data_IF_546015277645
#
_entry.id   IF_546015277645
#
_cell.length_a   1.000
_cell.length_b   1.000
_cell.length_c   1.000
_cell.angle_alpha   90.00
_cell.angle_beta   90.00
_cell.angle_gamma   90.00
#
_symmetry.space_group_name_H-M   'P 1'
#
loop_
_entity.id
_entity.type
_entity.pdbx_description
1 polymer ?
#
# COMPACT_ATOMS: atom_id res chain seq x y z
N UNK A 1 -2.22 -53.04 40.77
CA UNK A 1 -2.42 -51.60 41.20
C UNK A 1 -1.27 -51.01 40.87
N UNK A 2 -1.41 -49.71 39.95
CA UNK A 2 -0.34 -49.38 39.29
C UNK A 2 -0.48 -47.89 39.65
N UNK A 3 0.92 -47.27 40.57
CA UNK A 3 1.20 -45.86 41.22
C UNK A 3 1.45 -44.97 40.40
N UNK A 4 1.38 -44.76 39.09
CA UNK A 4 1.08 -43.89 38.19
C UNK A 4 -0.06 -43.32 38.09
N UNK A 5 -0.66 -42.83 38.80
CA UNK A 5 -2.40 -42.29 38.72
C UNK A 5 -2.13 -40.76 38.96
N UNK A 6 -2.34 -40.11 37.28
CA UNK A 6 -2.34 -39.01 36.92
C UNK A 6 -1.58 -37.77 37.24
N UNK A 7 -0.53 -37.42 36.53
CA UNK A 7 -0.14 -36.36 36.94
C UNK A 7 -0.78 -35.16 36.99
N UNK A 8 -0.87 -34.61 38.02
CA UNK A 8 -2.01 -33.36 37.76
C UNK A 8 -1.60 -31.90 37.43
N UNK A 9 -0.45 -32.20 36.33
CA UNK A 9 0.32 -30.86 35.39
C UNK A 9 -0.28 -30.79 34.47
N UNK A 10 -0.86 -31.03 33.86
CA UNK A 10 -1.17 -30.92 32.29
C UNK A 10 -2.32 -30.28 32.40
N UNK A 11 -2.18 -28.53 32.86
CA UNK A 11 -2.73 -27.54 32.22
C UNK A 11 -1.86 -26.58 32.40
N UNK A 12 -1.32 -26.04 31.25
CA UNK A 12 0.03 -25.28 30.58
C UNK A 12 -0.19 -24.00 31.72
N UNK A 13 0.67 -23.77 32.51
CA UNK A 13 0.64 -22.46 33.59
C UNK A 13 1.39 -21.25 32.67
N UNK A 14 1.33 -21.25 31.28
CA UNK A 14 1.58 -20.25 30.79
C UNK A 14 1.02 -19.92 29.55
N UNK A 15 -0.25 -20.35 29.52
CA UNK A 15 -1.65 -19.50 29.05
C UNK A 15 -2.28 -18.13 29.70
N UNK A 16 -0.90 -17.33 29.39
CA UNK A 16 -1.20 -15.97 30.12
C UNK A 16 -2.59 -15.51 29.20
N UNK A 17 -3.53 -15.12 29.87
CA UNK A 17 -4.26 -14.52 28.84
C UNK A 17 -3.79 -13.07 28.12
N UNK A 18 -3.39 -13.16 26.88
CA UNK A 18 -3.10 -12.07 25.90
C UNK A 18 -3.57 -10.68 27.18
N UNK A 19 -3.39 -10.14 27.96
CA UNK A 19 -3.47 -8.66 28.29
C UNK A 19 -2.98 -7.92 27.09
N UNK A 20 -3.43 -8.14 26.06
CA UNK A 20 -3.24 -6.96 24.85
C UNK A 20 -3.38 -5.27 25.34
N UNK A 21 -2.71 -4.49 25.29
CA UNK A 21 -2.31 -2.98 25.70
C UNK A 21 -3.76 -2.48 25.10
N UNK A 22 -4.66 -2.07 25.56
CA UNK A 22 -6.24 -1.40 24.93
C UNK A 22 -5.83 -1.10 23.49
N UNK A 23 -4.93 -0.08 23.74
CA UNK A 23 -4.47 0.60 22.41
C UNK A 23 -5.08 -0.35 21.15
N UNK A 24 -4.05 -1.63 21.08
CA UNK A 24 -4.02 -2.72 20.15
C UNK A 24 -5.34 -3.45 20.26
N UNK A 25 -6.33 -3.69 20.79
CA UNK A 25 -7.64 -4.20 20.33
C UNK A 25 -8.59 -3.20 20.11
N UNK A 26 -7.93 -1.41 20.33
CA UNK A 26 -8.15 -0.68 19.28
C UNK A 26 -8.35 -0.27 17.73
N UNK A 27 -7.09 -0.81 18.02
CA UNK A 27 -6.29 -0.73 16.38
C UNK A 27 -7.29 -1.59 15.77
N UNK A 28 -6.81 -2.87 16.35
CA UNK A 28 -7.77 -4.17 16.11
C UNK A 28 -8.83 -4.09 15.09
N UNK A 29 -9.98 -3.51 16.03
CA UNK A 29 -11.07 -2.96 15.94
C UNK A 29 -11.11 -1.99 15.27
N UNK A 30 -10.86 -0.96 14.53
CA UNK A 30 -10.33 0.03 13.62
C UNK A 30 -10.18 -1.14 12.49
N UNK A 31 -9.33 -1.46 12.56
CA UNK A 31 -8.83 -2.35 10.75
C UNK A 31 -9.74 -3.30 10.31
N UNK A 32 -10.33 -4.04 11.42
CA UNK A 32 -11.87 -4.80 11.22
C UNK A 32 -12.76 -4.00 10.49
N UNK A 33 -12.86 -2.78 10.95
CA UNK A 33 -14.06 -2.42 11.12
C UNK A 33 -14.22 -1.57 9.08
N UNK A 34 -12.75 -1.41 8.86
CA UNK A 34 -12.31 -0.99 7.79
C UNK A 34 -12.10 -1.37 7.01
N UNK A 35 -12.05 -3.24 7.16
CA UNK A 35 -12.29 -4.12 5.92
C UNK A 35 -13.13 -4.66 5.92
N UNK A 36 -14.33 -4.72 6.47
CA UNK A 36 -16.00 -5.12 6.54
C UNK A 36 -16.24 -3.95 5.92
N UNK A 37 -15.70 -2.94 5.95
CA UNK A 37 -16.86 -1.50 5.16
C UNK A 37 -16.99 -1.84 4.16
N UNK A 38 -18.34 -2.20 3.39
CA UNK A 38 -18.77 -2.00 1.73
C UNK A 38 -18.76 -0.52 1.26
N UNK A 39 -18.88 -0.66 0.09
CA UNK A 39 -18.52 0.51 -0.72
C UNK A 39 -19.14 1.98 -0.20
N UNK A 40 -20.70 1.57 0.19
CA UNK A 40 -21.57 2.26 0.26
C UNK A 40 -21.15 3.41 1.70
N UNK A 41 -20.90 2.32 2.84
CA UNK A 41 -20.47 3.28 3.61
C UNK A 41 -18.79 3.16 4.84
N UNK A 42 -18.36 2.88 3.70
CA UNK A 42 -16.87 2.70 3.50
C UNK A 42 -16.52 4.40 3.74
N UNK A 43 -16.82 5.21 3.24
CA UNK A 43 -16.49 6.78 3.50
C UNK A 43 -16.90 7.40 5.34
N UNK A 44 -17.93 6.91 5.86
CA UNK A 44 -18.82 7.04 6.88
C UNK A 44 -18.03 6.05 7.57
N UNK A 45 -17.03 5.15 7.82
CA UNK A 45 -16.39 4.50 8.40
C UNK A 45 -15.01 4.86 8.59
N UNK A 46 -14.32 5.31 7.99
CA UNK A 46 -12.85 6.26 7.65
C UNK A 46 -13.28 7.51 8.76
N UNK A 47 -14.42 8.13 8.23
CA UNK A 47 -14.68 9.50 9.05
C UNK A 47 -14.86 8.92 10.47
N UNK A 48 -15.55 7.68 10.98
CA UNK A 48 -16.41 7.50 12.39
C UNK A 48 -14.39 6.63 12.88
N UNK A 49 -13.18 6.71 11.84
CA UNK A 49 -11.97 6.06 12.80
C UNK A 49 -11.35 7.06 12.57
N UNK A 50 -11.13 8.57 11.70
CA UNK A 50 -10.88 9.48 11.71
C UNK A 50 -10.82 10.32 12.84
N UNK A 51 -12.63 10.13 13.78
CA UNK A 51 -12.73 10.96 14.71
C UNK A 51 -12.38 10.21 16.46
N UNK A 52 -11.41 9.35 16.71
CA UNK A 52 -10.77 8.53 17.55
C UNK A 52 -9.89 9.83 18.26
N UNK A 53 -9.64 9.88 19.49
CA UNK A 53 -8.81 10.95 20.21
C UNK A 53 -7.48 10.21 20.07
N UNK A 54 -7.05 9.44 19.68
CA UNK A 54 -5.59 8.92 19.03
C UNK A 54 -5.66 9.04 17.78
N UNK A 55 -5.13 10.32 17.35
CA UNK A 55 -5.04 10.42 15.90
C UNK A 55 -4.14 9.99 15.49
N UNK A 56 -3.35 9.33 15.79
CA UNK A 56 -2.13 8.53 15.61
C UNK A 56 -2.17 7.61 14.81
N UNK A 57 -2.89 6.25 16.26
CA UNK A 57 -3.15 4.95 15.63
C UNK A 57 -4.38 5.13 14.64
N UNK A 58 -5.50 6.18 14.65
CA UNK A 58 -6.44 6.31 13.34
C UNK A 58 -6.19 6.81 12.24
N UNK A 59 -4.65 7.75 11.65
CA UNK A 59 -4.08 8.01 10.80
C UNK A 59 -3.48 6.73 10.10
N UNK A 60 -3.05 6.09 11.63
CA UNK A 60 -2.18 4.58 10.72
C UNK A 60 -3.31 4.03 10.20
N UNK A 61 -4.41 3.27 10.78
CA UNK A 61 -5.59 2.48 10.03
C UNK A 61 -6.06 3.09 8.95
N UNK A 62 -6.28 3.92 9.10
CA UNK A 62 -6.74 5.06 7.55
C UNK A 62 -6.01 4.95 6.55
N UNK A 63 -4.64 4.84 6.91
CA UNK A 63 -3.70 4.98 5.96
C UNK A 63 -3.12 3.75 5.15
N UNK A 64 -3.62 2.65 6.02
CA UNK A 64 -3.66 0.98 6.08
C UNK A 64 -4.24 0.55 4.67
N UNK A 65 -5.79 0.98 5.48
CA UNK A 65 -6.60 0.23 4.47
C UNK A 65 -6.86 1.16 2.81
N UNK A 66 -6.44 2.45 3.22
CA UNK A 66 -5.94 3.64 1.58
C UNK A 66 -4.79 3.26 0.84
N UNK A 67 -4.25 2.28 1.70
CA UNK A 67 -3.25 1.92 0.81
C UNK A 67 -3.14 0.40 0.20
N UNK A 68 -4.46 -0.80 0.96
CA UNK A 68 -4.74 -1.84 0.48
C UNK A 68 -6.24 -1.69 -0.46
N UNK A 69 -7.00 -0.51 -0.45
CA UNK A 69 -7.84 -0.69 -1.24
C UNK A 69 -7.28 0.10 -2.70
N UNK A 70 -6.11 1.45 -2.61
CA UNK A 70 -5.87 1.73 -4.07
C UNK A 70 -5.12 0.82 -4.35
N UNK A 71 -4.38 0.40 -4.03
CA UNK A 71 -3.44 -1.75 -4.27
C UNK A 71 -4.76 -2.30 -5.31
N UNK A 72 -5.75 -2.86 -4.60
CA UNK A 72 -6.75 -3.61 -5.33
C UNK A 72 -7.54 -2.66 -6.59
N UNK A 73 -7.43 -1.22 -6.41
CA UNK A 73 -8.32 -0.71 -7.44
C UNK A 73 -7.66 0.32 -8.46
N UNK A 74 -6.04 0.80 -8.22
CA UNK A 74 -5.18 1.45 -8.94
C UNK A 74 -5.10 0.99 -10.76
N UNK A 75 -6.31 0.09 -11.19
CA UNK A 75 -5.99 -0.18 -12.55
C UNK A 75 -7.52 -0.03 -13.03
N UNK A 76 -8.11 -0.51 -11.97
CA UNK A 76 -9.60 0.03 -12.40
C UNK A 76 -10.69 0.65 -12.70
N UNK A 77 -11.40 0.86 -13.53
CA UNK A 77 -12.30 2.27 -13.67
C UNK A 77 -12.78 3.00 -12.17
N UNK A 78 -13.28 2.15 -11.57
CA UNK A 78 -13.65 2.46 -10.07
C UNK A 78 -12.68 3.09 -9.32
N UNK A 79 -11.35 3.47 -9.61
CA UNK A 79 -10.55 4.41 -8.65
C UNK A 79 -11.05 5.53 -8.85
N UNK A 80 -11.62 5.81 -9.81
CA UNK A 80 -11.77 7.28 -9.83
C UNK A 80 -13.00 8.05 -8.72
N UNK A 81 -14.21 7.03 -9.15
CA UNK A 81 -15.11 7.86 -8.49
C UNK A 81 -14.68 7.92 -6.57
N UNK A 82 -13.90 6.02 -6.55
CA UNK A 82 -13.62 5.81 -4.98
C UNK A 82 -12.31 6.88 -4.43
N UNK A 83 -11.70 7.86 -5.22
CA UNK A 83 -10.58 8.33 -5.20
C UNK A 83 -11.02 9.98 -4.43
N UNK A 84 -12.36 10.30 -5.50
CA UNK A 84 -12.86 11.28 -5.37
C UNK A 84 -13.75 11.18 -4.14
N UNK A 85 -14.39 10.28 -3.12
CA UNK A 85 -14.84 10.40 -1.96
C UNK A 85 -14.30 10.32 -0.81
N UNK A 86 -13.35 9.41 -0.98
CA UNK A 86 -12.29 9.40 -0.28
C UNK A 86 -11.07 10.58 -0.28
N UNK A 87 -11.04 12.31 -1.19
CA UNK A 87 -10.48 12.63 -1.03
C UNK A 87 -11.42 14.02 -0.28
N UNK A 88 -12.50 13.98 -0.12
CA UNK A 88 -13.42 14.46 0.72
C UNK A 88 -13.36 13.67 2.25
N UNK A 89 -13.48 12.68 2.31
CA UNK A 89 -13.26 11.97 3.83
C UNK A 89 -11.70 12.46 4.36
N UNK A 90 -11.01 12.62 3.69
CA UNK A 90 -9.63 12.83 3.81
C UNK A 90 -9.02 14.46 4.46
N UNK A 91 -9.84 15.07 3.74
CA UNK A 91 -9.07 16.73 3.40
C UNK A 91 -9.08 17.25 4.15
N UNK A 92 -9.20 16.95 5.64
CA UNK A 92 -8.26 17.39 6.54
C UNK A 92 -7.49 16.80 7.53
N UNK A 93 -7.06 15.75 6.86
CA UNK A 93 -5.86 15.04 6.74
C UNK A 93 -4.34 15.15 5.84
N UNK A 94 -3.81 16.27 5.87
CA UNK A 94 -2.81 16.24 4.73
C UNK A 94 -2.15 14.96 4.27
N UNK A 95 -1.38 14.49 5.59
CA UNK A 95 -0.39 13.11 5.19
C UNK A 95 -1.34 12.27 4.30
N UNK A 96 -2.92 12.07 4.66
CA UNK A 96 -3.84 11.10 4.30
C UNK A 96 -4.05 11.75 2.52
N UNK A 97 -4.38 12.74 2.17
CA UNK A 97 -4.57 13.41 1.41
C UNK A 97 -3.45 13.34 0.32
N UNK A 98 -2.17 13.68 0.67
CA UNK A 98 -0.96 13.24 0.18
C UNK A 98 -0.73 11.97 -0.56
N UNK A 99 -1.09 11.02 0.57
CA UNK A 99 -1.11 9.55 0.38
C UNK A 99 -1.61 9.55 -1.19
N UNK A 100 -2.82 9.90 -0.84
CA UNK A 100 -4.23 9.18 -2.14
C UNK A 100 -3.78 10.21 -3.61
N UNK A 101 -2.93 11.20 -3.49
CA UNK A 101 -2.25 12.25 -4.74
C UNK A 101 -1.27 10.87 -4.65
N UNK A 102 -0.47 10.86 -4.06
CA UNK A 102 0.53 9.74 -4.43
C UNK A 102 0.04 8.56 -5.05
N UNK A 103 -0.88 7.77 -4.57
CA UNK A 103 -1.20 6.58 -5.46
C UNK A 103 -1.74 7.29 -6.41
N UNK A 104 -2.50 8.34 -7.21
CA UNK A 104 -3.02 9.08 -8.43
C UNK A 104 -1.68 8.85 -9.19
N UNK A 105 -0.37 10.02 -8.58
CA UNK A 105 0.46 9.85 -9.64
C UNK A 105 0.95 8.41 -9.89
N UNK A 106 1.31 7.24 -9.38
CA UNK A 106 1.24 5.82 -9.45
C UNK A 106 0.99 5.03 -10.68
N UNK A 107 -0.68 5.30 -10.14
CA UNK A 107 -1.70 5.24 -11.65
C UNK A 107 -1.31 5.59 -12.85
N UNK A 108 -1.10 7.14 -13.01
CA UNK A 108 -0.78 7.71 -14.20
C UNK A 108 0.45 7.39 -14.19
N UNK A 109 1.16 6.72 -13.73
CA UNK A 109 2.34 5.98 -14.90
C UNK A 109 2.40 4.91 -15.51
N UNK A 110 1.88 4.03 -14.22
CA UNK A 110 1.37 2.61 -14.55
C UNK A 110 0.81 2.39 -15.67
N UNK A 111 0.00 3.57 -15.95
CA UNK A 111 -1.07 3.64 -16.89
C UNK A 111 -0.43 4.34 -17.82
N UNK A 112 1.01 4.32 -18.32
CA UNK A 112 1.44 4.90 -19.26
C UNK A 112 0.72 6.43 -19.85
N UNK A 113 -0.02 7.17 -18.71
CA UNK A 113 -0.75 8.90 -19.28
C UNK A 113 0.56 9.29 -19.06
N UNK A 114 0.63 10.76 -19.57
CA UNK A 114 1.47 11.83 -19.49
C UNK A 114 1.48 12.31 -17.83
N UNK A 115 2.87 12.39 -17.50
CA UNK A 115 3.01 12.32 -15.84
C UNK A 115 4.41 13.53 -15.84
N UNK A 116 4.09 14.24 -14.48
CA UNK A 116 5.07 15.16 -14.31
C UNK A 116 6.53 14.35 -13.80
N UNK A 117 7.79 14.69 -14.17
CA UNK A 117 8.88 14.40 -13.92
C UNK A 117 9.68 15.00 -12.31
N UNK A 118 8.97 16.30 -12.16
CA UNK A 118 9.30 16.98 -11.28
C UNK A 118 8.25 15.84 -9.84
N UNK A 119 7.11 16.14 -10.25
CA UNK A 119 6.27 15.74 -9.32
C UNK A 119 6.60 14.33 -8.57
N UNK A 120 7.03 13.82 -9.37
CA UNK A 120 7.90 11.99 -9.04
C UNK A 120 8.91 12.00 -8.08
N UNK A 121 9.81 13.13 -8.53
CA UNK A 121 11.17 13.40 -7.83
C UNK A 121 10.95 14.35 -6.32
N UNK A 122 9.39 14.98 -6.14
CA UNK A 122 9.63 15.78 -4.96
C UNK A 122 8.80 14.69 -4.55
N UNK A 123 8.28 13.16 -4.50
CA UNK A 123 7.70 12.30 -4.17
C UNK A 123 7.92 12.18 -2.83
N UNK A 124 7.48 10.88 -1.76
CA UNK A 124 7.92 10.76 -1.17
C UNK A 124 8.59 9.21 -1.26
N UNK A 125 9.83 8.95 -0.30
CA UNK A 125 10.31 7.46 -0.77
C UNK A 125 9.21 6.58 -0.91
N UNK A 126 8.36 5.99 -0.63
CA UNK A 126 7.08 5.32 -0.57
C UNK A 126 6.92 5.48 -1.85
N UNK A 127 6.08 6.77 -2.40
CA UNK A 127 5.82 6.05 -4.11
C UNK A 127 6.96 5.78 -4.64
N UNK A 128 8.31 6.77 -4.64
CA UNK A 128 9.37 6.38 -5.51
C UNK A 128 9.80 4.52 -5.45
N UNK A 129 9.59 4.10 -4.53
CA UNK A 129 9.31 2.61 -4.46
C UNK A 129 8.78 2.06 -4.82
N UNK A 130 7.67 2.10 -4.58
CA UNK A 130 6.35 1.89 -5.46
C UNK A 130 6.40 2.04 -6.91
N UNK A 131 7.00 2.97 -7.90
CA UNK A 131 7.28 2.85 -9.27
C UNK A 131 7.95 2.50 -9.73
N UNK A 132 9.57 2.35 -8.50
CA UNK A 132 10.91 1.81 -9.12
C UNK A 132 10.05 0.15 -8.91
N UNK A 133 9.43 -0.40 -8.21
CA UNK A 133 9.07 -2.13 -8.21
C UNK A 133 8.48 -2.37 -9.33
N UNK A 134 7.20 -1.23 -9.72
CA UNK A 134 6.46 -1.87 -10.62
C UNK A 134 6.66 -1.87 -12.33
N UNK A 135 7.08 -3.57 -12.53
CA UNK A 135 7.24 -4.24 -13.16
C UNK A 135 6.28 -3.30 -15.12
N UNK A 136 5.01 -2.92 -14.37
CA UNK A 136 4.10 -2.11 -15.39
C UNK A 136 4.23 -0.68 -15.61
N UNK A 137 5.50 -0.09 -14.50
CA UNK A 137 5.36 1.46 -14.64
C UNK A 137 6.55 1.81 -16.10
N UNK A 138 5.98 2.79 -16.53
CA UNK A 138 6.70 3.75 -17.35
C UNK A 138 8.36 3.67 -17.48
N UNK A 139 9.24 3.09 -18.27
CA UNK A 139 10.68 3.26 -18.88
C UNK A 139 11.37 4.15 -18.32
N UNK A 140 10.42 5.54 -18.38
CA UNK A 140 11.36 6.68 -18.64
C UNK A 140 11.04 6.85 -17.00
N UNK A 141 9.90 6.83 -16.10
CA UNK A 141 9.48 7.30 -14.86
C UNK A 141 10.88 6.55 -14.10
N UNK A 142 11.23 4.76 -14.79
CA UNK A 142 12.15 4.12 -13.86
C UNK A 142 13.21 4.15 -14.12
N UNK A 143 14.01 5.14 -15.57
CA UNK A 143 15.14 6.12 -15.59
C UNK A 143 15.78 6.92 -14.63
N UNK A 144 14.43 7.48 -14.87
CA UNK A 144 14.25 9.29 -14.13
C UNK A 144 14.56 8.17 -12.72
N UNK A 145 14.36 7.67 -11.92
CA UNK A 145 14.61 7.19 -10.44
C UNK A 145 15.51 6.58 -10.59
N UNK A 146 16.29 5.72 -11.23
CA UNK A 146 17.29 4.61 -11.19
C UNK A 146 19.19 5.83 -11.45
N UNK A 147 18.57 7.34 -11.51
CA UNK A 147 19.61 8.19 -11.74
C UNK A 147 18.87 9.16 -10.49
N UNK A 148 18.32 9.43 -10.36
CA UNK A 148 17.72 10.61 -9.58
C UNK A 148 17.03 10.17 -8.17
N UNK A 149 16.45 9.11 -8.15
CA UNK A 149 15.57 8.67 -7.13
C UNK A 149 16.34 9.32 -5.59
N UNK A 150 15.32 9.52 -4.89
CA UNK A 150 15.65 9.89 -3.20
C UNK A 150 16.53 9.51 -2.63
N UNK A 151 16.27 8.01 -2.54
CA UNK A 151 17.35 7.23 -1.82
C UNK A 151 18.00 6.12 -2.36
N UNK A 152 19.29 5.68 -1.81
CA UNK A 152 19.89 4.05 -2.69
C UNK A 152 19.29 3.18 -3.18
N UNK A 153 18.77 3.14 -2.18
CA UNK A 153 17.67 1.42 -2.28
C UNK A 153 16.71 1.75 -3.07
N UNK A 154 15.83 3.38 -3.97
CA UNK A 154 14.75 3.58 -5.00
C UNK A 154 16.05 3.24 -5.70
N UNK A 155 17.36 4.17 -6.09
CA UNK A 155 17.85 3.72 -7.25
C UNK A 155 18.42 2.91 -7.59
N UNK A 156 18.48 1.36 -6.84
CA UNK A 156 19.29 0.46 -7.01
C UNK A 156 17.61 -0.48 -7.33
N UNK A 157 16.70 -0.52 -6.89
CA UNK A 157 15.52 -1.02 -7.35
C UNK A 157 14.90 -0.46 -8.94
N UNK A 158 15.02 0.64 -9.13
CA UNK A 158 14.49 0.87 -10.69
C UNK A 158 16.06 0.33 -12.05
N UNK A 159 17.09 0.08 -11.53
CA UNK A 159 17.90 -0.32 -12.31
C UNK A 159 17.41 -1.48 -11.86
N UNK A 160 17.67 -2.19 -11.14
CA UNK A 160 17.37 -3.95 -11.36
C UNK A 160 15.82 -4.31 -11.93
N UNK A 161 14.99 -3.60 -11.89
CA UNK A 161 13.29 -4.07 -12.27
C UNK A 161 13.21 -3.61 -13.68
N UNK A 162 13.61 -2.62 -14.01
CA UNK A 162 14.22 -2.16 -15.89
C UNK A 162 14.88 -2.57 -16.77
N UNK A 163 15.78 -3.69 -16.34
CA UNK A 163 16.51 -5.28 -17.11
C UNK A 163 16.00 -5.98 -17.01
N UNK A 164 14.80 -6.32 -16.48
CA UNK A 164 13.81 -7.79 -16.36
C UNK A 164 13.03 -7.49 -17.54
N UNK A 165 12.27 -6.64 -17.67
CA UNK A 165 11.76 -5.99 -19.45
C UNK A 165 12.20 -5.86 -20.06
N UNK A 166 13.71 -5.59 -19.93
CA UNK A 166 14.46 -4.81 -21.25
C UNK A 166 15.06 -6.41 -22.46
N UNK A 167 14.91 -7.60 -21.41
CA UNK A 167 15.60 -8.92 -21.96
C UNK A 167 14.19 -9.46 -22.67
N UNK A 168 13.07 -9.47 -22.52
CA UNK A 168 11.61 -10.28 -23.06
C UNK A 168 11.54 -9.36 -24.42
N UNK A 169 12.27 -8.98 -24.60
CA UNK A 169 12.05 -7.40 -25.93
C UNK A 169 13.16 -7.95 -27.26
N UNK A 170 13.92 -8.82 -27.17
CA UNK A 170 15.39 -9.16 -27.92
C UNK A 170 15.31 -10.63 -28.45
N UNK A 171 13.95 -11.15 -28.82
CA UNK A 171 13.84 -12.17 -29.51
C UNK A 171 12.53 -12.38 -30.85
N UNK A 172 12.39 -11.38 -31.21
CA UNK A 172 11.86 -11.69 -32.76
C UNK A 172 11.91 -10.95 -33.59
N UNK A 173 12.78 -11.33 -34.68
CA UNK A 173 12.59 -10.87 -35.76
C UNK A 173 14.17 -10.98 -36.76
N UNK A 174 14.98 -12.18 -37.35
CA UNK A 174 14.90 -12.29 -38.33
C UNK A 174 14.26 -13.32 -39.68
N UNK A 175 13.93 -12.28 -40.43
CA UNK A 175 13.28 -13.11 -41.81
C UNK A 175 13.95 -14.12 -42.19
N UNK A 176 12.99 -15.08 -42.58
CA UNK A 176 13.82 -15.78 -43.55
C UNK A 176 12.71 -16.25 -45.05
N UNK A 177 13.09 -15.62 -45.79
CA UNK A 177 12.55 -15.54 -47.25
C UNK A 177 12.70 -17.02 -48.13
N UNK A 178 11.71 -17.58 -48.74
CA UNK A 178 11.49 -18.16 -49.22
C UNK A 178 10.60 -17.79 -50.23
#
# INVERSE_FOLDING_TARGET
>A
MDPYETDPYETDPYETPSDEPAEHHRLAAHLKRLAEAGAADEMSVIGAVLSDPDRTMAQGAVLRHLDLRAERLHLEPAYEPWRESTALAVVHHPFLTRRLEEWTLLRVIVLKRPWSPDALLASSDWLQGKVAAASRADADARGLLAERGRTRRVRHLARTTGRDGRGAAVTQATPRRA
#
